data_IF_729611645753
#
_entry.id   IF_729611645753
#
_cell.length_a   1.000
_cell.length_b   1.000
_cell.length_c   1.000
_cell.angle_alpha   90.00
_cell.angle_beta   90.00
_cell.angle_gamma   90.00
#
_symmetry.space_group_name_H-M   'P 1'
#
loop_
_entity.id
_entity.type
_entity.pdbx_description
1 polymer ?
#
# COMPACT_ATOMS: atom_id res chain seq x y z
N UNK A 1 -11.67 -7.24 -4.20
CA UNK A 1 -10.63 -5.66 -4.14
C UNK A 1 -9.65 -5.67 -2.85
N UNK A 2 -8.41 -6.02 -2.93
CA UNK A 2 -7.48 -5.84 -1.77
C UNK A 2 -7.12 -4.51 -1.84
N UNK A 3 -7.47 -3.90 -0.10
CA UNK A 3 -7.07 -2.15 -0.32
C UNK A 3 -6.31 -2.37 1.08
N UNK A 4 -5.62 -1.65 1.34
CA UNK A 4 -5.03 -1.57 2.88
C UNK A 4 -4.77 -0.17 3.01
N UNK A 5 -4.62 0.32 4.43
CA UNK A 5 -4.83 1.51 4.60
C UNK A 5 -2.95 1.45 5.44
N UNK A 6 -2.73 2.82 5.08
CA UNK A 6 -0.88 3.11 5.46
C UNK A 6 -0.84 4.20 5.96
N UNK A 7 0.42 4.00 6.90
CA UNK A 7 1.19 5.51 7.23
C UNK A 7 1.70 6.57 6.07
N UNK A 8 1.95 7.61 6.22
CA UNK A 8 2.69 8.43 5.00
C UNK A 8 4.13 7.58 5.23
N UNK A 9 5.02 7.44 6.16
CA UNK A 9 6.27 6.52 6.33
C UNK A 9 6.11 5.11 5.67
N UNK A 10 4.97 4.56 5.62
CA UNK A 10 4.88 2.99 4.91
C UNK A 10 5.12 3.18 3.42
N UNK A 11 5.15 4.00 2.65
CA UNK A 11 4.59 4.66 1.28
C UNK A 11 5.87 3.42 0.17
N UNK A 12 6.78 3.91 0.46
CA UNK A 12 7.85 2.53 -0.04
C UNK A 12 7.29 0.89 0.02
N UNK A 13 7.13 0.27 1.29
CA UNK A 13 6.76 -1.03 1.36
C UNK A 13 5.41 -1.75 0.55
N UNK A 14 4.36 -0.14 0.28
CA UNK A 14 3.12 -0.43 -0.41
C UNK A 14 3.25 -0.89 -1.47
N UNK A 15 4.78 0.07 -2.30
CA UNK A 15 4.77 0.05 -3.48
C UNK A 15 5.60 -1.60 -3.65
N UNK A 16 5.99 -2.15 -2.73
CA UNK A 16 6.56 -3.39 -2.72
C UNK A 16 5.50 -4.34 -3.19
N UNK A 17 4.43 -4.05 -2.16
CA UNK A 17 3.33 -5.21 -1.78
C UNK A 17 2.92 -5.12 -3.27
N UNK A 18 2.33 -3.98 -4.08
CA UNK A 18 2.10 -3.46 -5.07
C UNK A 18 2.96 -4.48 -6.61
N UNK A 19 3.80 -4.46 -6.35
CA UNK A 19 4.71 -5.04 -7.73
C UNK A 19 4.47 -6.03 -7.83
N UNK A 20 4.44 -6.92 -6.37
CA UNK A 20 4.28 -8.36 -6.64
C UNK A 20 2.51 -9.40 -6.26
N UNK A 21 2.04 -7.57 -6.52
CA UNK A 21 0.53 -8.13 -6.92
C UNK A 21 -0.61 -8.34 -5.55
N UNK A 22 0.16 -8.24 -4.45
CA UNK A 22 -0.25 -8.61 -3.35
C UNK A 22 -1.17 -7.65 -2.80
N UNK A 23 -1.24 -6.21 -3.02
CA UNK A 23 -2.20 -5.11 -2.88
C UNK A 23 -2.62 -4.44 -4.14
N UNK A 24 -3.97 -4.28 -4.54
CA UNK A 24 -4.27 -3.05 -5.44
C UNK A 24 -4.68 -1.90 -5.26
N UNK A 25 -4.59 -1.55 -4.10
CA UNK A 25 -4.84 -0.12 -3.88
C UNK A 25 -4.33 -0.12 -2.28
N UNK A 26 -2.98 1.05 -2.04
CA UNK A 26 -3.04 1.68 -0.69
C UNK A 26 -3.67 3.10 -0.63
N UNK A 27 -4.25 3.34 0.81
CA UNK A 27 -4.61 4.55 0.84
C UNK A 27 -4.18 5.15 2.04
N UNK A 28 -3.19 6.10 2.09
CA UNK A 28 -2.60 6.92 3.15
C UNK A 28 -3.28 7.82 4.05
N UNK A 29 -3.11 7.65 5.27
CA UNK A 29 -3.27 8.25 5.73
C UNK A 29 -2.38 9.31 7.38
N UNK A 30 -2.90 10.00 7.24
CA UNK A 30 -2.38 11.07 8.94
C UNK A 30 -2.10 10.94 9.79
#
# INVERSE_FOLDING_TARGET
FVSETIGIHDVETAFDKMHRGEVLRSVVVL
#
